data_IF_067137587244
#
_entry.id   IF_067137587244
#
_cell.length_a   1.000
_cell.length_b   1.000
_cell.length_c   1.000
_cell.angle_alpha   90.00
_cell.angle_beta   90.00
_cell.angle_gamma   90.00
#
_symmetry.space_group_name_H-M   'P 1'
#
loop_
_entity.id
_entity.type
_entity.pdbx_description
1 polymer ?
#
# COMPACT_ATOMS: atom_id res chain seq x y z
N UNK A 1 17.22 -22.71 -3.07
CA UNK A 1 15.84 -21.47 -2.44
C UNK A 1 15.42 -21.17 -1.86
N UNK A 2 15.31 -19.78 -0.79
CA UNK A 2 14.53 -20.11 0.31
C UNK A 2 12.99 -20.05 0.48
N UNK A 3 12.91 -20.77 1.10
CA UNK A 3 10.94 -21.57 0.90
C UNK A 3 10.42 -20.29 0.93
N UNK A 4 9.42 -19.93 0.36
CA UNK A 4 8.11 -18.63 0.30
C UNK A 4 7.76 -19.23 1.44
N UNK A 5 7.12 -17.91 2.01
CA UNK A 5 6.51 -17.81 3.43
C UNK A 5 5.09 -17.82 2.89
N UNK A 6 3.93 -18.45 3.08
CA UNK A 6 2.82 -17.97 3.25
C UNK A 6 2.14 -17.47 4.29
N UNK A 7 0.81 -16.78 4.52
CA UNK A 7 -0.10 -16.58 5.12
C UNK A 7 -1.14 -17.21 4.16
N UNK A 8 -1.70 -18.08 4.95
CA UNK A 8 -3.27 -19.29 4.68
C UNK A 8 -4.34 -18.15 5.27
N UNK A 9 -5.20 -17.97 4.33
CA UNK A 9 -6.69 -17.10 4.79
C UNK A 9 -7.66 -18.17 4.40
N UNK A 10 -8.62 -19.35 5.23
CA UNK A 10 -9.46 -19.49 4.98
C UNK A 10 -10.64 -20.01 5.85
N UNK A 11 -12.18 -19.38 5.28
CA UNK A 11 -13.28 -19.49 6.18
C UNK A 11 -13.58 -21.08 6.73
N UNK A 12 -13.08 -22.09 6.61
CA UNK A 12 -12.71 -23.81 6.69
C UNK A 12 -11.55 -24.17 7.57
N UNK A 13 -11.94 -24.37 8.97
CA UNK A 13 -10.21 -24.84 9.43
C UNK A 13 -9.87 -26.31 8.85
N UNK A 14 -11.04 -27.56 8.04
CA UNK A 14 -10.51 -28.87 7.73
C UNK A 14 -9.79 -27.90 6.46
N UNK A 15 -10.24 -27.57 5.47
CA UNK A 15 -9.76 -27.05 4.49
C UNK A 15 -8.36 -26.43 4.75
N UNK A 16 -8.58 -25.60 5.40
CA UNK A 16 -7.25 -24.93 5.91
C UNK A 16 -6.25 -25.64 6.38
N UNK A 17 -6.16 -27.00 7.17
CA UNK A 17 -4.98 -27.92 7.40
C UNK A 17 -4.79 -28.80 6.12
N UNK A 18 -5.72 -29.42 5.51
CA UNK A 18 -5.33 -29.58 4.45
C UNK A 18 -4.53 -29.09 3.15
N UNK A 19 -5.05 -27.92 3.19
CA UNK A 19 -4.04 -26.58 2.39
C UNK A 19 -2.67 -26.58 2.78
N UNK A 20 -2.65 -26.76 3.76
CA UNK A 20 -0.83 -26.17 4.76
C UNK A 20 -0.39 -27.36 4.60
N UNK A 21 -0.86 -28.80 4.73
CA UNK A 21 -0.32 -29.82 4.57
C UNK A 21 0.39 -29.99 3.10
N UNK A 22 -0.84 -29.44 2.16
CA UNK A 22 -0.73 -29.67 0.59
C UNK A 22 0.88 -28.57 0.85
N UNK A 23 0.51 -27.48 1.11
CA UNK A 23 2.19 -26.57 0.99
C UNK A 23 3.33 -26.78 1.62
N UNK A 24 2.91 -27.25 2.85
CA UNK A 24 4.14 -27.85 3.21
C UNK A 24 4.85 -28.97 2.93
N UNK A 25 4.13 -30.14 2.03
CA UNK A 25 4.63 -31.25 1.07
C UNK A 25 5.52 -30.45 0.17
N UNK A 26 5.18 -29.34 -0.50
CA UNK A 26 5.70 -28.82 -1.94
C UNK A 26 6.60 -27.51 -2.15
N UNK A 27 7.47 -27.52 -0.17
CA UNK A 27 8.37 -26.68 -0.36
C UNK A 27 7.73 -25.20 0.07
N UNK A 28 7.05 -25.26 0.56
CA UNK A 28 6.63 -23.96 1.03
C UNK A 28 6.63 -24.08 2.80
N UNK A 29 6.67 -22.99 3.00
CA UNK A 29 6.65 -22.38 4.29
C UNK A 29 4.96 -21.92 4.94
N UNK A 30 4.64 -22.45 5.80
CA UNK A 30 3.43 -21.21 6.09
C UNK A 30 3.25 -21.31 7.24
N UNK A 31 3.57 -19.93 7.17
CA UNK A 31 3.89 -19.01 8.82
C UNK A 31 2.45 -18.55 9.49
N UNK A 32 1.37 -18.74 8.41
CA UNK A 32 0.19 -18.39 9.33
C UNK A 32 -0.90 -18.67 9.04
N UNK A 33 -1.60 -19.61 9.96
CA UNK A 33 -3.41 -20.15 9.45
C UNK A 33 -4.06 -19.52 10.54
N UNK A 34 -5.37 -18.36 8.94
CA UNK A 34 -5.62 -17.81 9.99
C UNK A 34 -7.38 -17.81 9.50
N UNK A 35 -8.43 -17.65 10.42
CA UNK A 35 -9.72 -17.70 9.82
C UNK A 35 -10.22 -15.95 9.37
N UNK A 36 -11.03 -15.58 8.60
CA UNK A 36 -11.73 -15.06 8.38
C UNK A 36 -11.90 -13.49 9.91
N UNK A 37 -12.47 -14.43 10.69
CA UNK A 37 -12.85 -13.77 12.08
C UNK A 37 -11.26 -13.29 13.14
N UNK A 38 -10.14 -13.30 12.21
CA UNK A 38 -9.13 -13.47 13.34
C UNK A 38 -8.24 -12.44 12.19
N UNK A 39 -8.61 -12.08 11.06
CA UNK A 39 -7.89 -11.10 10.42
C UNK A 39 -7.65 -9.74 11.07
N UNK A 40 -8.14 -9.37 11.85
CA UNK A 40 -8.57 -8.27 12.98
C UNK A 40 -7.56 -7.97 13.92
N UNK A 41 -7.23 -9.53 14.88
CA UNK A 41 -6.62 -9.84 15.62
C UNK A 41 -4.96 -10.14 15.55
N UNK A 42 -4.62 -10.23 14.18
CA UNK A 42 -3.20 -10.43 14.12
C UNK A 42 -2.62 -9.44 12.84
N UNK A 43 -1.55 -8.77 13.81
CA UNK A 43 -0.92 -8.08 12.98
C UNK A 43 0.37 -9.00 12.28
N UNK A 44 0.21 -9.52 10.67
CA UNK A 44 0.22 -10.59 9.72
C UNK A 44 2.07 -9.70 9.97
N UNK A 45 2.64 -8.74 9.89
CA UNK A 45 3.39 -7.50 9.95
C UNK A 45 5.09 -8.60 10.96
N UNK A 46 4.30 -9.06 12.08
CA UNK A 46 5.19 -10.09 12.47
C UNK A 46 5.72 -11.24 12.10
N UNK A 47 4.53 -11.93 11.27
CA UNK A 47 4.48 -13.49 10.33
C UNK A 47 5.97 -13.17 9.76
N UNK A 48 6.21 -12.35 8.66
CA UNK A 48 7.44 -12.14 7.96
C UNK A 48 6.90 -13.02 6.49
N UNK A 49 5.71 -13.41 5.86
CA UNK A 49 4.57 -13.73 5.28
C UNK A 49 5.57 -12.65 3.96
N UNK A 50 5.71 -13.96 2.65
CA UNK A 50 6.33 -12.70 1.40
C UNK A 50 4.64 -13.22 0.63
N UNK A 51 3.77 -13.42 0.72
CA UNK A 51 2.56 -13.91 0.13
C UNK A 51 1.34 -14.29 0.99
N UNK A 52 0.29 -13.86 0.48
CA UNK A 52 -1.38 -14.08 1.11
C UNK A 52 -1.91 -15.21 0.34
N UNK A 53 -2.58 -16.43 0.61
CA UNK A 53 -3.19 -17.04 0.37
C UNK A 53 -4.67 -17.06 1.28
N UNK A 54 -5.43 -16.73 0.17
CA UNK A 54 -7.03 -16.50 0.27
C UNK A 54 -7.73 -17.53 -0.26
N UNK A 55 -8.35 -18.71 0.76
CA UNK A 55 -9.73 -19.54 0.45
C UNK A 55 -10.59 -18.98 0.48
N UNK A 56 -11.77 -18.80 -0.10
CA UNK A 56 -13.03 -18.63 -0.01
C UNK A 56 -13.96 -19.15 -1.21
N UNK A 57 -15.27 -19.67 -0.04
CA UNK A 57 -16.07 -20.64 -1.33
C UNK A 57 -16.83 -19.32 -1.83
N UNK A 58 -17.13 -18.15 -1.06
CA UNK A 58 -17.73 -17.42 -1.32
C UNK A 58 -17.13 -16.06 -1.13
N UNK A 59 -16.37 -15.28 -2.09
CA UNK A 59 -15.32 -14.58 -2.17
C UNK A 59 -16.22 -13.33 -2.12
N UNK A 60 -16.26 -12.10 -0.57
CA UNK A 60 -16.90 -10.86 -1.11
C UNK A 60 -16.00 -9.76 -1.12
N UNK A 61 -16.50 -8.76 -1.87
CA UNK A 61 -15.42 -8.00 -2.28
C UNK A 61 -14.59 -7.02 -0.96
N UNK A 62 -15.69 -6.48 -0.28
CA UNK A 62 -15.58 -5.82 1.83
C UNK A 62 -14.39 -6.56 2.00
N UNK A 63 -14.29 -8.23 1.59
CA UNK A 63 -13.87 -9.00 2.81
C UNK A 63 -12.11 -8.84 2.49
N UNK A 64 -12.45 -9.01 1.13
CA UNK A 64 -11.01 -8.68 0.04
C UNK A 64 -10.27 -7.53 0.17
N UNK A 65 -11.38 -6.38 -0.22
CA UNK A 65 -10.35 -5.18 -0.04
C UNK A 65 -9.42 -4.86 1.61
N UNK A 66 -10.38 -5.68 2.72
CA UNK A 66 -10.11 -5.38 3.88
C UNK A 66 -8.59 -6.01 3.96
N UNK A 67 -8.48 -7.08 3.30
CA UNK A 67 -7.60 -8.34 3.76
C UNK A 67 -5.82 -7.54 3.06
N UNK A 68 -6.08 -6.75 1.62
CA UNK A 68 -5.33 -6.50 1.34
C UNK A 68 -4.92 -5.24 1.62
N UNK A 69 -5.74 -4.30 1.93
CA UNK A 69 -5.29 -2.88 2.58
C UNK A 69 -4.80 -3.37 4.06
N UNK A 70 -5.31 -3.86 4.61
CA UNK A 70 -4.41 -4.70 6.29
C UNK A 70 -2.78 -4.86 5.94
N UNK A 71 -2.76 -5.70 5.20
CA UNK A 71 -1.36 -6.56 5.32
C UNK A 71 -0.79 -5.87 3.99
N UNK A 72 -0.90 -4.98 3.03
CA UNK A 72 0.14 -4.45 2.07
C UNK A 72 1.12 -5.68 1.47
N UNK A 73 0.61 -6.87 0.99
CA UNK A 73 1.17 -8.14 0.48
C UNK A 73 0.77 -8.76 -0.76
N UNK A 74 1.40 -8.98 -1.44
CA UNK A 74 0.70 -9.88 -3.03
C UNK A 74 -0.18 -10.71 -2.35
N UNK A 75 -1.32 -11.00 -2.49
CA UNK A 75 -2.52 -11.91 -2.42
C UNK A 75 -3.63 -12.18 -3.82
N UNK A 76 -2.96 -13.63 -3.04
CA UNK A 76 -3.73 -14.73 -4.58
C UNK A 76 -5.11 -15.46 -3.70
N UNK A 77 -5.94 -15.35 -4.48
CA UNK A 77 -7.18 -15.49 -4.36
C UNK A 77 -8.03 -17.18 -5.25
N UNK A 78 -8.12 -17.95 -4.11
CA UNK A 78 -8.34 -19.44 -4.63
C UNK A 78 -9.96 -19.05 -3.92
N UNK A 79 -10.76 -20.20 -4.79
CA UNK A 79 -12.09 -19.97 -5.28
C UNK A 79 -12.68 -21.11 -6.10
N UNK A 80 -14.03 -21.68 -5.95
CA UNK A 80 -14.65 -22.54 -6.55
C UNK A 80 -15.42 -21.40 -7.52
N UNK A 81 -16.24 -20.40 -7.38
CA UNK A 81 -16.58 -19.40 -8.34
C UNK A 81 -16.11 -18.64 -9.30
N UNK A 82 -16.68 -19.45 -10.31
CA UNK A 82 -16.40 -18.65 -11.96
C UNK A 82 -17.09 -17.81 -12.36
N UNK A 83 -17.86 -16.93 -11.94
CA UNK A 83 -18.19 -15.33 -11.71
C UNK A 83 -17.86 -14.54 -12.24
N UNK A 84 -18.27 -13.93 -13.26
CA UNK A 84 -17.37 -12.57 -14.22
C UNK A 84 -17.37 -11.72 -13.47
N UNK A 85 -18.82 -11.11 -12.64
CA UNK A 85 -18.37 -9.91 -12.12
C UNK A 85 -17.93 -10.37 -10.37
N UNK A 86 -17.70 -11.60 -10.11
CA UNK A 86 -17.31 -11.68 -9.04
C UNK A 86 -15.30 -11.93 -8.89
N UNK A 87 -15.32 -12.63 -10.06
CA UNK A 87 -13.57 -12.13 -10.66
C UNK A 87 -13.36 -10.48 -10.61
N UNK A 88 -14.15 -9.65 -11.26
CA UNK A 88 -13.77 -8.72 -11.44
C UNK A 88 -13.53 -7.82 -10.42
N UNK A 89 -14.71 -7.60 -9.02
CA UNK A 89 -14.78 -7.18 -8.19
C UNK A 89 -13.58 -7.86 -7.02
N UNK A 90 -13.70 -8.84 -7.27
CA UNK A 90 -11.82 -9.36 -7.02
C UNK A 90 -10.60 -8.67 -7.13
N UNK A 91 -10.59 -8.63 -8.05
CA UNK A 91 -9.66 -8.03 -9.04
C UNK A 91 -9.38 -6.12 -8.61
N UNK A 92 -10.35 -5.44 -8.79
CA UNK A 92 -10.74 -4.22 -8.53
C UNK A 92 -10.13 -4.20 -6.89
N UNK A 93 -10.55 -5.43 -6.05
CA UNK A 93 -10.20 -5.32 -4.63
C UNK A 93 -8.77 -5.29 -4.34
N UNK A 94 -7.88 -5.75 -5.49
CA UNK A 94 -6.39 -5.64 -4.84
C UNK A 94 -5.85 -6.82 -5.47
N UNK A 95 -6.69 -7.64 -5.64
CA UNK A 95 -6.26 -9.24 -5.66
C UNK A 95 -5.22 -9.59 -6.75
N UNK A 96 -3.77 -10.39 -6.61
CA UNK A 96 -2.81 -10.25 -7.73
C UNK A 96 -2.91 -11.26 -8.25
N UNK A 97 -3.88 -12.26 -8.11
CA UNK A 97 -4.25 -13.19 -8.98
C UNK A 97 -5.80 -14.33 -8.34
N UNK A 98 -6.34 -14.66 -9.00
CA UNK A 98 -7.55 -15.39 -8.80
C UNK A 98 -7.53 -16.35 -9.72
N UNK A 99 -7.87 -17.76 -9.10
CA UNK A 99 -7.65 -19.05 -9.30
C UNK A 99 -8.79 -19.62 -9.11
N UNK A 100 -9.46 -20.15 -10.20
CA UNK A 100 -10.89 -20.98 -9.98
C UNK A 100 -10.26 -22.77 -10.05
N UNK A 101 -11.07 -23.38 -9.30
CA UNK A 101 -10.53 -25.20 -9.26
C UNK A 101 -9.71 -25.15 -8.77
N UNK A 102 -9.06 -24.68 -7.39
CA UNK A 102 -8.38 -25.16 -6.64
C UNK A 102 -7.00 -24.98 -6.87
N UNK A 103 -5.87 -25.77 -5.62
CA UNK A 103 -4.38 -25.39 -5.79
C UNK A 103 -3.80 -26.91 -6.40
N UNK A 104 -3.03 -26.43 -7.47
CA UNK A 104 -2.45 -27.54 -8.23
C UNK A 104 -0.92 -27.35 -7.70
N UNK A 105 -0.07 -27.87 -7.55
CA UNK A 105 0.66 -27.31 -6.49
C UNK A 105 2.27 -27.65 -7.72
N UNK A 106 2.17 -28.17 -8.75
CA UNK A 106 3.18 -28.07 -9.86
C UNK A 106 2.89 -26.54 -10.10
N UNK A 107 1.55 -26.25 -10.22
CA UNK A 107 1.32 -24.54 -10.65
C UNK A 107 1.92 -23.30 -9.61
N UNK A 108 1.28 -23.65 -8.33
CA UNK A 108 1.66 -22.94 -7.07
C UNK A 108 2.37 -22.16 -6.96
N UNK A 109 3.71 -22.69 -7.27
CA UNK A 109 4.82 -21.79 -7.44
C UNK A 109 5.41 -20.78 -8.39
N UNK A 110 4.85 -21.25 -9.35
CA UNK A 110 4.89 -19.73 -10.58
C UNK A 110 3.89 -19.11 -10.58
N UNK A 111 2.71 -19.61 -9.87
CA UNK A 111 1.60 -18.59 -9.54
C UNK A 111 1.64 -17.38 -8.60
N UNK A 112 2.47 -18.28 -7.71
CA UNK A 112 2.75 -16.72 -6.28
C UNK A 112 4.19 -16.39 -6.94
N UNK A 113 4.98 -16.83 -7.44
CA UNK A 113 6.08 -16.22 -8.30
C UNK A 113 5.64 -14.54 -9.19
N UNK A 114 4.71 -15.28 -9.91
CA UNK A 114 4.16 -14.13 -10.82
C UNK A 114 3.37 -13.33 -9.99
N UNK A 115 2.60 -13.67 -9.21
CA UNK A 115 1.87 -12.40 -7.97
C UNK A 115 2.78 -11.67 -7.34
N UNK A 116 3.99 -12.34 -6.79
CA UNK A 116 5.04 -10.98 -6.28
C UNK A 116 5.44 -9.98 -7.13
N UNK A 117 5.66 -10.80 -8.04
CA UNK A 117 6.33 -9.67 -9.39
C UNK A 117 5.86 -8.58 -9.60
N UNK A 118 4.18 -8.92 -9.79
CA UNK A 118 2.93 -8.22 -9.97
C UNK A 118 2.69 -7.05 -8.95
N UNK A 119 2.77 -7.41 -7.81
CA UNK A 119 2.59 -6.74 -6.76
C UNK A 119 3.85 -5.22 -6.28
N UNK A 120 4.93 -6.15 -6.64
CA UNK A 120 6.39 -5.38 -6.49
C UNK A 120 6.19 -4.24 -7.78
N UNK A 121 5.51 -4.34 -9.00
CA UNK A 121 5.41 -3.46 -10.17
C UNK A 121 4.57 -2.44 -9.74
N UNK A 122 3.43 -2.87 -9.22
CA UNK A 122 2.16 -2.40 -8.74
C UNK A 122 2.42 -1.30 -7.90
N UNK A 123 3.15 -1.83 -6.29
CA UNK A 123 3.58 -0.71 -6.09
C UNK A 123 4.55 0.31 -6.04
N UNK A 124 5.70 -0.46 -6.74
CA UNK A 124 6.57 0.92 -7.54
C UNK A 124 5.80 2.38 -8.20
N UNK A 125 4.80 1.42 -9.18
CA UNK A 125 3.98 2.55 -10.09
C UNK A 125 3.50 3.40 -9.09
N UNK A 126 2.48 3.02 -7.85
CA UNK A 126 1.67 3.88 -7.09
C UNK A 126 2.77 4.60 -6.04
N UNK A 127 4.05 4.52 -5.93
CA UNK A 127 5.02 5.18 -5.40
C UNK A 127 5.48 5.96 -5.96
N UNK A 128 5.47 5.81 -7.50
CA UNK A 128 6.16 6.69 -8.35
C UNK A 128 5.11 7.51 -8.99
N UNK A 129 3.42 7.28 -8.67
CA UNK A 129 2.39 8.60 -9.22
C UNK A 129 2.48 9.24 -7.66
N UNK A 130 2.83 8.81 -6.39
CA UNK A 130 2.70 9.45 -5.10
C UNK A 130 4.24 10.55 -5.26
N UNK A 131 4.94 10.05 -5.63
CA UNK A 131 6.12 10.95 -5.96
C UNK A 131 5.75 12.26 -7.12
N UNK A 132 5.01 11.54 -7.54
CA UNK A 132 4.93 12.68 -9.31
C UNK A 132 3.96 14.00 -8.51
N UNK A 133 2.84 13.26 -8.06
CA UNK A 133 1.57 14.15 -7.63
C UNK A 133 2.49 15.27 -5.94
N UNK A 134 3.35 14.55 -4.98
CA UNK A 134 3.66 15.30 -4.17
C UNK A 134 4.73 16.65 -4.84
N UNK A 135 5.44 16.02 -6.01
CA UNK A 135 6.65 17.15 -6.64
C UNK A 135 5.37 18.36 -7.19
N UNK A 136 4.26 18.30 -7.26
CA UNK A 136 3.42 19.30 -8.11
C UNK A 136 2.44 19.52 -7.41
N UNK A 137 2.08 19.48 -6.19
CA UNK A 137 2.19 20.24 -5.06
C UNK A 137 2.78 20.88 -4.13
N UNK A 138 4.80 20.64 -4.03
CA UNK A 138 5.40 20.91 -3.96
C UNK A 138 5.75 22.52 -4.91
N UNK A 139 5.43 22.15 -5.61
CA UNK A 139 6.11 23.58 -6.91
C UNK A 139 4.91 24.07 -6.86
N UNK A 140 3.87 24.08 -6.56
CA UNK A 140 2.44 24.99 -6.28
C UNK A 140 2.65 26.00 -4.98
N UNK A 141 3.11 25.15 -3.59
CA UNK A 141 3.29 25.71 -2.52
C UNK A 141 4.81 26.42 -2.36
N UNK A 142 5.30 25.61 -3.04
CA UNK A 142 7.23 26.72 -3.62
C UNK A 142 7.07 28.26 -4.33
N UNK A 143 5.63 28.40 -5.34
CA UNK A 143 5.61 29.62 -5.82
C UNK A 143 4.53 30.71 -4.66
N UNK A 144 3.89 30.16 -3.71
CA UNK A 144 2.78 30.91 -2.78
C UNK A 144 4.43 30.98 -1.95
N UNK A 145 5.11 30.71 -1.33
CA UNK A 145 5.84 30.82 -0.34
C UNK A 145 6.79 31.58 -1.12
N UNK A 146 7.09 31.58 -2.43
CA UNK A 146 7.66 32.83 -2.62
C UNK A 146 7.00 33.88 -2.66
N UNK A 147 6.24 34.45 -3.24
CA UNK A 147 5.27 35.45 -3.34
C UNK A 147 5.25 36.17 -1.86
N UNK A 148 4.77 35.39 -1.07
CA UNK A 148 4.68 35.76 0.29
C UNK A 148 5.76 36.27 0.89
N UNK A 149 7.42 35.40 1.14
CA UNK A 149 8.71 35.85 0.98
C UNK A 149 8.62 37.63 0.43
N UNK A 150 8.51 37.68 -0.82
CA UNK A 150 8.33 39.17 -1.59
C UNK A 150 7.74 39.88 -1.16
N UNK A 151 6.74 39.84 -0.23
CA UNK A 151 5.64 40.64 0.25
C UNK A 151 5.87 41.08 1.66
N UNK A 152 6.36 40.31 2.37
CA UNK A 152 6.96 40.46 3.88
C UNK A 152 7.84 41.05 3.49
N UNK A 153 9.42 40.76 3.14
CA UNK A 153 10.31 41.13 3.05
C UNK A 153 10.84 42.28 1.79
N UNK A 154 9.89 42.18 0.89
CA UNK A 154 10.33 43.26 -0.24
C UNK A 154 11.15 42.85 -0.95
N UNK A 155 11.44 41.51 -1.11
CA UNK A 155 12.78 40.33 -1.85
C UNK A 155 12.33 40.41 -3.18
N UNK A 156 13.39 40.52 -4.20
CA UNK A 156 13.08 40.20 -5.77
C UNK A 156 12.97 38.26 -5.29
N UNK A 157 12.42 38.18 -6.49
CA UNK A 157 11.78 36.37 -6.58
C UNK A 157 13.06 35.54 -6.15
N UNK A 158 14.05 36.02 -7.03
CA UNK A 158 15.54 35.07 -6.72
C UNK A 158 16.07 34.56 -5.61
N UNK A 159 15.70 36.20 -4.91
CA UNK A 159 16.13 35.91 -3.40
C UNK A 159 15.32 35.06 -2.44
N UNK A 160 14.42 35.63 -2.59
CA UNK A 160 12.77 34.97 -1.93
C UNK A 160 13.31 33.18 -2.38
N UNK A 161 13.90 32.32 -3.68
CA UNK A 161 14.21 31.19 -3.34
C UNK A 161 14.88 30.77 -2.80
N UNK A 162 16.36 31.73 -3.38
CA UNK A 162 17.65 31.52 -2.03
C UNK A 162 17.44 31.04 -0.80
N UNK A 163 16.37 32.19 -0.29
CA UNK A 163 16.16 32.05 0.91
C UNK A 163 15.43 31.15 1.50
N UNK A 164 14.12 30.61 0.92
CA UNK A 164 13.20 29.23 1.38
C UNK A 164 14.53 28.33 1.00
N UNK A 165 15.19 27.72 0.11
CA UNK A 165 15.97 26.59 -0.36
C UNK A 165 17.38 26.70 0.90
N UNK A 166 17.79 28.13 1.31
CA UNK A 166 18.95 27.57 2.29
C UNK A 166 18.49 27.35 3.56
N UNK A 167 17.40 28.09 4.35
CA UNK A 167 16.31 27.31 5.05
C UNK A 167 15.95 25.97 5.01
N UNK A 168 15.51 25.42 3.78
CA UNK A 168 15.43 24.30 3.92
C UNK A 168 16.02 23.10 4.23
N UNK A 169 17.31 23.89 3.76
CA UNK A 169 18.68 22.71 3.58
C UNK A 169 19.33 22.65 5.16
N UNK A 170 19.09 24.28 6.14
CA UNK A 170 19.35 24.21 7.29
C UNK A 170 18.74 23.25 8.23
N UNK A 171 17.43 23.30 7.94
CA UNK A 171 16.32 21.95 8.46
C UNK A 171 16.49 20.72 8.52
N UNK A 172 17.23 20.33 7.12
CA UNK A 172 17.52 19.14 6.85
C UNK A 172 15.96 18.22 5.64
N UNK A 173 14.89 18.90 5.48
CA UNK A 173 13.70 19.02 4.65
C UNK A 173 13.61 19.16 3.21
N UNK A 174 12.85 19.03 2.72
CA UNK A 174 12.67 19.32 1.28
C UNK A 174 12.15 20.91 1.44
N UNK A 175 12.54 21.63 -0.03
CA UNK A 175 12.06 23.08 -0.32
C UNK A 175 10.44 22.96 0.07
N UNK A 176 9.86 22.04 -0.64
CA UNK A 176 8.05 21.56 -0.71
C UNK A 176 8.13 21.65 0.65
N UNK A 177 8.78 20.95 1.49
CA UNK A 177 7.60 20.93 2.91
C UNK A 177 8.23 22.44 3.83
N UNK A 178 9.27 22.83 3.82
CA UNK A 178 9.89 24.20 4.13
C UNK A 178 8.94 25.41 3.45
N UNK A 179 8.43 25.15 2.38
CA UNK A 179 7.13 25.92 1.68
C UNK A 179 5.94 26.10 2.39
N UNK A 180 5.43 24.72 2.79
CA UNK A 180 4.09 24.33 3.20
C UNK A 180 4.15 24.87 5.07
N UNK A 181 5.88 24.73 5.97
CA UNK A 181 5.61 25.50 7.19
C UNK A 181 4.91 26.83 6.78
N UNK A 182 5.81 27.55 6.07
CA UNK A 182 5.81 28.57 6.16
C UNK A 182 4.09 29.29 6.03
N UNK A 183 3.28 28.94 4.89
CA UNK A 183 2.42 29.32 4.48
C UNK A 183 1.37 28.86 5.63
N UNK A 184 1.70 27.92 6.48
CA UNK A 184 0.84 27.17 7.65
C UNK A 184 0.96 28.35 8.65
N UNK A 185 2.20 28.73 8.97
CA UNK A 185 2.53 29.49 9.79
C UNK A 185 2.00 31.15 9.86
N UNK A 186 2.00 30.94 8.43
CA UNK A 186 0.96 32.62 7.45
C UNK A 186 -0.63 32.80 8.18
N UNK A 187 -1.15 31.00 8.31
CA UNK A 187 -2.45 30.97 7.83
C UNK A 187 -2.87 31.33 9.27
N UNK A 188 -2.05 30.47 10.24
CA UNK A 188 -2.59 30.80 11.84
C UNK A 188 -2.10 32.28 12.74
N UNK A 189 -0.98 32.77 11.98
CA UNK A 189 -1.18 34.31 12.70
C UNK A 189 -2.20 34.97 11.61
N UNK A 190 -2.69 34.65 10.74
CA UNK A 190 -3.72 35.66 10.01
C UNK A 190 -5.46 35.16 10.83
N UNK A 191 -5.39 33.75 11.08
CA UNK A 191 -6.86 33.36 11.75
C UNK A 191 -7.03 34.11 13.08
N UNK A 192 -5.70 34.18 13.70
CA UNK A 192 -5.50 34.96 15.06
C UNK A 192 -6.03 36.41 15.26
N UNK A 193 -5.73 37.15 14.01
CA UNK A 193 -6.02 38.53 13.74
C UNK A 193 -7.66 38.84 13.10
N UNK A 194 -8.22 37.65 13.07
CA UNK A 194 -9.55 37.92 12.69
C UNK A 194 -10.69 37.28 14.05
N UNK A 195 -10.09 37.03 14.98
CA UNK A 195 -11.26 36.40 15.88
C UNK A 195 -11.06 37.62 17.25
N UNK A 196 -10.11 39.06 17.05
CA UNK A 196 -9.90 40.18 17.26
C UNK A 196 -11.15 41.21 17.00
#
# INVERSE_FOLDING_TARGET
MPKLKIALIDDDHARADYIKNSLLENDFEVVACLTLDHLNIFRLEDLQADVILLDMDHPHRDIIESCVSSYDLPTVLFTKNSDKDTIKQAIDAGVTAYIVDGIDPARLHTILEISIEQYKKHKKLEGDLKEAQTKLADRKDVEKAKVLLMQLHGLPEDTAFQLLRKNAMSHRITIGEMARRLLDAQKLLNDQLKDE
#
